data_IF_764832206993
#
_entry.id   IF_764832206993
#
_cell.length_a   1.000
_cell.length_b   1.000
_cell.length_c   1.000
_cell.angle_alpha   90.00
_cell.angle_beta   90.00
_cell.angle_gamma   90.00
#
_symmetry.space_group_name_H-M   'P 1'
#
loop_
_entity.id
_entity.type
_entity.pdbx_description
1 polymer ?
#
# COMPACT_ATOMS: atom_id res chain seq x y z
N UNK A 1 55.83 98.03 -4.87
CA UNK A 1 54.76 96.97 -5.89
C UNK A 1 54.89 95.46 -6.00
N UNK A 2 56.60 95.41 -5.81
CA UNK A 2 57.07 93.95 -5.70
C UNK A 2 56.41 93.24 -4.22
N UNK A 3 56.15 93.28 -3.06
CA UNK A 3 55.89 92.86 -1.88
C UNK A 3 53.86 92.64 -2.23
N UNK A 4 53.39 92.97 -2.78
CA UNK A 4 51.70 92.81 -3.24
C UNK A 4 51.93 91.73 -4.57
N UNK A 5 53.10 91.66 -4.91
CA UNK A 5 53.44 90.37 -6.22
C UNK A 5 53.12 88.86 -5.32
N UNK A 6 54.63 89.21 -4.45
CA UNK A 6 54.80 87.92 -3.88
C UNK A 6 53.95 87.14 -2.42
N UNK A 7 52.74 87.94 -2.03
CA UNK A 7 52.11 88.21 -0.89
C UNK A 7 50.65 87.22 -2.20
N UNK A 8 50.42 87.31 -3.37
CA UNK A 8 49.65 86.94 -4.04
C UNK A 8 49.86 85.49 -4.97
N UNK A 9 51.04 85.43 -5.15
CA UNK A 9 51.93 83.60 -5.53
C UNK A 9 51.84 83.40 -4.33
N UNK A 10 52.49 83.43 -2.97
CA UNK A 10 52.23 82.64 -1.77
C UNK A 10 50.50 82.41 -1.41
N UNK A 11 49.88 82.97 -1.50
CA UNK A 11 48.72 82.41 -1.56
C UNK A 11 47.74 81.28 -2.54
N UNK A 12 48.00 81.85 -3.96
CA UNK A 12 47.85 81.11 -4.61
C UNK A 12 48.29 79.45 -4.81
N UNK A 13 49.94 79.51 -4.50
CA UNK A 13 51.06 78.52 -4.05
C UNK A 13 49.95 77.62 -2.96
N UNK A 14 49.58 78.16 -1.68
CA UNK A 14 49.12 77.61 -0.57
C UNK A 14 47.73 77.44 -0.77
N UNK A 15 46.56 77.39 -1.69
CA UNK A 15 45.32 77.61 -2.10
C UNK A 15 45.84 76.12 -3.32
N UNK A 16 46.76 75.96 -4.01
CA UNK A 16 46.47 74.96 -4.97
C UNK A 16 47.30 73.98 -4.27
N UNK A 17 48.06 73.79 -3.05
CA UNK A 17 48.85 73.15 -2.48
C UNK A 17 47.58 72.46 -2.01
N UNK A 18 46.16 73.30 -1.01
CA UNK A 18 45.41 72.73 -0.12
C UNK A 18 43.98 72.70 -1.48
N UNK A 19 44.34 72.39 -2.56
CA UNK A 19 43.30 71.79 -3.57
C UNK A 19 43.84 70.23 -3.93
N UNK A 20 45.28 70.44 -3.91
CA UNK A 20 45.67 68.97 -4.37
C UNK A 20 45.71 68.03 -2.99
N UNK A 21 45.95 68.65 -1.85
CA UNK A 21 45.66 67.84 -0.82
C UNK A 21 43.89 67.51 -0.50
N UNK A 22 43.30 68.55 -1.08
CA UNK A 22 41.44 67.70 -0.79
C UNK A 22 41.50 66.75 -2.09
N UNK A 23 42.15 66.59 -3.37
CA UNK A 23 41.98 66.13 -4.32
C UNK A 23 42.50 64.63 -4.14
N UNK A 24 43.59 64.51 -2.98
CA UNK A 24 44.38 63.33 -2.68
C UNK A 24 43.16 62.94 -1.67
N UNK A 25 42.47 63.82 -0.64
CA UNK A 25 41.34 62.75 0.36
C UNK A 25 41.05 62.58 -0.02
N UNK A 26 40.06 63.28 -0.88
CA UNK A 26 38.98 62.82 -1.81
C UNK A 26 39.07 61.52 -2.56
N UNK A 27 40.41 61.20 -3.36
CA UNK A 27 40.70 60.01 -4.25
C UNK A 27 40.89 58.78 -3.11
N UNK A 28 41.56 58.73 -1.93
CA UNK A 28 41.49 57.89 -0.70
C UNK A 28 40.15 57.47 -0.68
N UNK A 29 39.18 58.83 -0.02
CA UNK A 29 37.85 58.12 0.02
C UNK A 29 36.67 57.57 -1.08
N UNK A 30 36.95 57.89 -1.96
CA UNK A 30 36.40 57.15 -2.68
C UNK A 30 37.16 55.62 -3.48
N UNK A 31 38.17 55.93 -3.12
CA UNK A 31 38.99 54.29 -3.81
C UNK A 31 38.53 53.74 -2.25
N UNK A 32 38.35 53.85 -1.28
CA UNK A 32 37.70 53.24 0.20
C UNK A 32 35.97 52.67 0.04
N UNK A 33 35.62 53.92 -0.44
CA UNK A 33 33.90 53.37 -0.88
C UNK A 33 34.10 51.89 -1.93
N UNK A 34 34.80 52.53 -3.04
CA UNK A 34 35.06 51.41 -4.01
C UNK A 34 35.07 49.98 -3.09
N UNK A 35 36.17 49.90 -2.61
CA UNK A 35 36.59 48.98 -2.31
C UNK A 35 35.85 48.18 -0.74
N UNK A 36 34.99 49.06 -0.15
CA UNK A 36 33.69 48.77 0.56
C UNK A 36 32.70 48.36 -0.44
N UNK A 37 32.37 48.48 -1.09
CA UNK A 37 30.99 48.33 -2.02
C UNK A 37 31.71 47.21 -2.89
N UNK A 38 32.99 46.61 -3.23
CA UNK A 38 33.04 45.36 -3.49
C UNK A 38 33.29 44.53 -2.59
N UNK A 39 33.89 44.67 -1.26
CA UNK A 39 33.78 43.98 -0.22
C UNK A 39 32.24 43.43 0.12
N UNK A 40 31.34 44.30 0.19
CA UNK A 40 29.84 44.58 0.25
C UNK A 40 29.20 43.30 -0.72
N UNK A 41 29.71 43.41 -2.27
CA UNK A 41 29.11 42.63 -2.68
C UNK A 41 29.44 41.45 -3.05
N UNK A 42 31.03 40.88 -2.61
CA UNK A 42 31.75 39.64 -2.30
C UNK A 42 31.24 38.98 -0.77
N UNK A 43 30.53 39.78 -0.50
CA UNK A 43 29.66 39.22 0.71
C UNK A 43 28.27 38.97 0.51
N UNK A 44 27.56 39.80 0.03
CA UNK A 44 26.32 39.38 -0.26
C UNK A 44 26.53 37.91 -1.62
N UNK A 45 27.61 38.24 -2.54
CA UNK A 45 27.32 36.89 -3.82
C UNK A 45 27.64 35.37 -2.84
N UNK A 46 28.76 35.82 -1.77
CA UNK A 46 28.82 34.42 -0.73
C UNK A 46 27.42 33.67 -0.12
N UNK A 47 27.15 35.13 0.82
CA UNK A 47 25.45 34.71 1.36
C UNK A 47 24.38 34.08 0.23
N UNK A 48 24.22 34.92 -0.94
CA UNK A 48 23.46 33.83 -2.11
C UNK A 48 24.08 32.76 -2.30
N UNK A 49 25.17 32.67 -2.30
CA UNK A 49 25.73 30.69 -2.93
C UNK A 49 25.38 30.29 -1.65
N UNK A 50 25.90 30.52 -0.61
CA UNK A 50 25.43 29.60 0.62
C UNK A 50 24.10 29.47 1.05
N UNK A 51 23.16 30.12 0.75
CA UNK A 51 21.87 30.15 1.02
C UNK A 51 21.30 29.38 -0.48
N UNK A 52 21.72 29.20 -1.44
CA UNK A 52 21.40 28.41 -2.44
C UNK A 52 21.81 27.26 -1.94
N UNK A 53 23.05 26.84 -1.70
CA UNK A 53 23.33 25.45 -1.35
C UNK A 53 22.13 24.79 -0.02
N UNK A 54 22.79 25.60 0.95
CA UNK A 54 21.69 25.24 2.03
C UNK A 54 19.97 24.89 1.52
N UNK A 55 19.58 25.64 0.17
CA UNK A 55 18.02 25.46 -0.11
C UNK A 55 18.33 24.04 -1.01
N UNK A 56 19.54 23.78 -1.60
CA UNK A 56 19.48 22.81 -2.02
C UNK A 56 20.04 21.06 -1.61
N UNK A 57 20.58 21.38 -0.83
CA UNK A 57 20.28 20.78 0.20
C UNK A 57 19.52 20.55 1.17
N UNK A 58 18.72 21.07 2.08
CA UNK A 58 17.33 20.80 2.30
C UNK A 58 16.15 20.00 1.35
N UNK A 59 16.07 20.79 -0.10
CA UNK A 59 15.11 19.72 -1.03
C UNK A 59 15.71 18.30 -1.38
N UNK A 60 17.25 18.12 -1.30
CA UNK A 60 18.24 16.77 -1.49
C UNK A 60 17.56 15.95 -0.11
N UNK A 61 17.53 16.71 1.41
CA UNK A 61 16.83 16.04 2.56
C UNK A 61 15.69 15.58 2.46
N UNK A 62 14.55 16.49 1.94
CA UNK A 62 12.81 15.70 1.79
C UNK A 62 12.74 15.05 0.85
N UNK A 63 13.33 15.02 -0.18
CA UNK A 63 13.58 14.06 -1.44
C UNK A 63 14.26 13.00 -0.81
N UNK A 64 14.66 12.16 0.17
CA UNK A 64 15.88 11.18 0.73
C UNK A 64 14.28 10.95 1.71
N UNK A 65 14.23 11.87 2.37
CA UNK A 65 13.05 11.53 3.69
C UNK A 65 11.69 11.00 2.98
N UNK A 66 11.48 11.52 1.64
CA UNK A 66 10.18 11.49 1.08
C UNK A 66 10.43 9.84 0.47
N UNK A 67 11.17 9.47 -0.37
CA UNK A 67 12.02 8.65 -0.30
C UNK A 67 11.72 7.10 0.57
N UNK A 68 12.62 7.62 1.62
CA UNK A 68 12.40 6.93 2.70
C UNK A 68 11.14 6.46 3.52
N UNK A 69 10.23 7.10 3.37
CA UNK A 69 8.79 6.94 3.55
C UNK A 69 7.88 6.08 2.79
N UNK A 70 8.54 6.68 1.66
CA UNK A 70 8.02 5.25 0.40
C UNK A 70 8.77 4.12 0.68
N UNK A 71 9.53 3.88 0.98
CA UNK A 71 10.55 2.53 0.82
C UNK A 71 9.92 1.97 2.40
N UNK A 72 9.22 2.54 3.35
CA UNK A 72 8.78 2.00 4.10
C UNK A 72 7.77 1.79 4.08
N UNK A 73 7.04 2.74 3.76
CA UNK A 73 5.45 2.02 3.36
C UNK A 73 5.16 0.88 2.21
N UNK A 74 5.83 0.81 1.42
CA UNK A 74 6.14 -0.41 0.44
C UNK A 74 6.99 -1.20 1.72
N UNK A 75 8.06 -1.15 2.15
CA UNK A 75 8.06 -2.06 3.57
C UNK A 75 6.83 -2.60 3.90
N UNK A 76 6.08 -1.57 4.66
CA UNK A 76 5.01 -2.07 5.33
C UNK A 76 3.42 -2.79 4.05
N UNK A 77 3.87 -1.98 3.21
CA UNK A 77 2.79 -3.55 2.25
C UNK A 77 3.59 -4.55 1.91
N UNK A 78 4.62 -4.87 1.80
CA UNK A 78 5.45 -6.14 1.79
C UNK A 78 5.12 -6.83 3.13
N UNK A 79 5.17 -6.30 4.31
CA UNK A 79 5.03 -6.34 5.44
C UNK A 79 3.62 -7.16 5.81
N UNK A 80 2.84 -6.42 5.25
CA UNK A 80 1.25 -6.18 4.99
C UNK A 80 1.17 -7.54 4.12
N UNK A 81 1.86 -7.85 3.16
CA UNK A 81 1.86 -8.70 2.29
C UNK A 81 2.43 -10.25 2.88
N UNK A 82 3.34 -9.64 4.01
CA UNK A 82 4.04 -10.92 3.90
C UNK A 82 3.73 -11.42 5.43
N UNK A 83 3.24 -10.74 6.19
CA UNK A 83 3.22 -11.38 7.49
C UNK A 83 1.64 -11.83 7.48
N UNK A 84 1.33 -12.20 6.48
CA UNK A 84 -0.12 -13.12 6.01
C UNK A 84 0.00 -13.21 4.80
N UNK A 85 1.10 -14.21 4.74
CA UNK A 85 1.25 -15.06 3.35
C UNK A 85 0.04 -16.43 3.79
N UNK A 86 -0.76 -16.17 3.11
CA UNK A 86 -2.10 -17.03 3.59
C UNK A 86 -1.28 -18.55 3.53
N UNK A 87 -1.10 -18.95 4.45
CA UNK A 87 -0.26 -20.46 4.29
C UNK A 87 -1.72 -21.32 4.57
N UNK A 88 -1.54 -22.33 3.04
CA UNK A 88 -2.53 -22.76 2.57
C UNK A 88 -2.30 -24.17 3.48
N UNK A 89 -1.33 -24.43 3.85
CA UNK A 89 -1.38 -25.65 4.10
C UNK A 89 -1.69 -25.65 6.11
N UNK A 90 -1.14 -24.54 6.19
CA UNK A 90 -1.54 -24.55 7.63
C UNK A 90 -3.98 -24.84 8.15
N UNK A 91 -4.36 -23.62 7.12
CA UNK A 91 -5.44 -23.43 6.68
C UNK A 91 -6.68 -24.09 6.48
N UNK A 92 -6.25 -25.84 5.47
CA UNK A 92 -6.09 -26.74 4.98
C UNK A 92 -6.22 -27.81 6.37
N UNK A 93 -6.35 -27.78 7.10
CA UNK A 93 -6.63 -28.39 8.83
C UNK A 93 -8.06 -27.80 9.47
N UNK A 94 -8.51 -25.88 8.90
CA UNK A 94 -9.69 -25.98 9.33
C UNK A 94 -10.28 -25.74 8.40
N UNK A 95 -10.44 -26.26 7.71
CA UNK A 95 -11.34 -26.71 6.28
C UNK A 95 -12.46 -27.52 7.13
N UNK A 96 -13.64 -27.78 6.78
CA UNK A 96 -14.56 -28.81 7.45
C UNK A 96 -14.25 -29.99 6.53
N UNK A 97 -14.91 -31.19 7.08
CA UNK A 97 -14.51 -32.25 6.08
C UNK A 97 -15.80 -32.10 5.03
N UNK A 98 -15.62 -32.64 4.13
CA UNK A 98 -16.79 -32.41 2.79
C UNK A 98 -18.07 -33.49 3.04
N UNK A 99 -18.69 -33.07 3.26
CA UNK A 99 -19.98 -34.46 3.04
C UNK A 99 -21.04 -34.38 2.08
N UNK A 100 -20.47 -34.84 1.20
CA UNK A 100 -21.85 -35.81 -0.12
C UNK A 100 -23.08 -35.64 0.43
N UNK A 101 -23.74 -36.13 1.11
CA UNK A 101 -24.69 -36.17 1.52
C UNK A 101 -25.47 -35.09 1.82
N UNK A 102 -24.87 -34.05 1.58
CA UNK A 102 -25.27 -32.36 2.10
C UNK A 102 -24.72 -31.25 1.55
N UNK A 103 -24.15 -31.54 0.10
CA UNK A 103 -23.30 -30.60 -0.80
C UNK A 103 -23.51 -29.26 -0.05
N UNK A 104 -25.16 -28.85 -0.12
CA UNK A 104 -25.79 -27.45 -0.22
C UNK A 104 -25.00 -26.67 1.35
N UNK A 105 -25.44 -27.44 2.51
CA UNK A 105 -25.24 -27.31 3.74
C UNK A 105 -23.38 -27.03 4.07
N UNK A 106 -23.07 -27.77 3.31
CA UNK A 106 -21.44 -27.97 3.24
C UNK A 106 -21.05 -26.55 2.61
N UNK A 107 -21.15 -26.39 1.70
CA UNK A 107 -21.01 -24.84 0.66
C UNK A 107 -21.37 -23.84 2.05
N UNK A 108 -22.27 -23.34 2.42
CA UNK A 108 -22.82 -22.84 3.28
C UNK A 108 -22.01 -22.62 4.82
N UNK A 109 -21.87 -23.73 5.35
CA UNK A 109 -20.89 -23.98 6.34
C UNK A 109 -19.33 -23.76 6.28
N UNK A 110 -18.52 -23.70 4.54
CA UNK A 110 -17.38 -23.58 4.67
C UNK A 110 -17.60 -22.02 4.37
N UNK A 111 -18.10 -21.32 3.64
CA UNK A 111 -18.39 -19.95 3.81
C UNK A 111 -18.38 -19.33 4.88
N UNK A 112 -19.58 -19.69 5.62
CA UNK A 112 -19.06 -19.11 7.49
C UNK A 112 -17.75 -19.52 7.90
N UNK A 113 -17.46 -20.70 7.99
CA UNK A 113 -15.89 -20.57 8.41
C UNK A 113 -15.09 -19.40 7.92
N UNK A 114 -14.95 -19.59 6.16
CA UNK A 114 -13.82 -18.71 5.73
C UNK A 114 -13.97 -17.13 5.94
N UNK A 115 -15.22 -17.23 6.21
CA UNK A 115 -15.15 -15.64 6.60
C UNK A 115 -15.30 -15.16 7.76
N UNK A 116 -15.60 -16.19 9.06
CA UNK A 116 -14.60 -15.93 10.55
C UNK A 116 -13.86 -15.97 10.51
N UNK A 117 -12.38 -16.84 10.04
CA UNK A 117 -11.35 -17.08 9.22
C UNK A 117 -10.99 -15.52 8.87
N UNK A 118 -11.35 -14.85 7.97
CA UNK A 118 -10.71 -13.53 7.11
C UNK A 118 -10.47 -14.47 6.31
N UNK A 119 -10.58 -15.61 5.44
CA UNK A 119 -9.68 -16.06 4.29
C UNK A 119 -9.98 -15.47 3.40
N UNK A 120 -9.13 -15.34 2.16
CA UNK A 120 -8.46 -13.89 0.75
C UNK A 120 -9.30 -14.80 0.24
N UNK A 121 -10.40 -14.23 -1.01
CA UNK A 121 -11.68 -15.57 -1.72
C UNK A 121 -10.81 -16.19 -2.64
N UNK A 122 -9.80 -15.18 -3.13
CA UNK A 122 -8.93 -15.99 -4.13
C UNK A 122 -8.25 -17.38 -3.74
N UNK A 123 -7.52 -17.55 -2.39
CA UNK A 123 -7.58 -18.77 -1.78
C UNK A 123 -8.99 -19.78 -1.49
N UNK A 124 -10.17 -19.39 -1.74
CA UNK A 124 -11.32 -20.21 -1.25
C UNK A 124 -11.20 -21.65 -1.72
N UNK A 125 -11.12 -21.53 -3.60
CA UNK A 125 -10.80 -22.74 -4.37
C UNK A 125 -9.59 -23.58 -3.94
N UNK A 126 -8.70 -23.16 -3.61
CA UNK A 126 -7.23 -24.34 -3.53
C UNK A 126 -7.72 -24.99 -2.07
N UNK A 127 -8.20 -24.10 -1.05
CA UNK A 127 -8.79 -24.37 0.68
C UNK A 127 -9.83 -25.74 0.02
N UNK A 128 -10.74 -25.50 -0.41
CA UNK A 128 -12.35 -26.66 -1.01
C UNK A 128 -11.54 -27.93 -1.68
N UNK A 129 -10.66 -27.52 -2.92
CA UNK A 129 -9.98 -28.68 -3.78
C UNK A 129 -9.56 -29.75 -2.78
N UNK A 130 -8.58 -29.19 -1.71
CA UNK A 130 -8.01 -29.94 -0.70
C UNK A 130 -9.16 -30.95 0.34
N UNK A 131 -9.94 -30.85 0.19
CA UNK A 131 -11.29 -31.87 1.13
C UNK A 131 -12.74 -31.90 0.46
N UNK A 132 -12.64 -31.51 -1.08
CA UNK A 132 -13.36 -32.31 -2.13
C UNK A 132 -13.66 -33.93 -2.40
N UNK A 133 -13.94 -34.63 -2.33
CA UNK A 133 -14.18 -36.62 -2.28
C UNK A 133 -14.92 -36.89 -3.39
N UNK A 134 -14.73 -37.95 -3.80
CA UNK A 134 -15.62 -38.94 -4.65
C UNK A 134 -16.22 -37.73 -6.17
N UNK A 135 -17.47 -37.51 -6.28
CA UNK A 135 -18.18 -37.09 -7.13
C UNK A 135 -17.73 -35.42 -7.51
N UNK A 136 -17.46 -34.71 -6.19
CA UNK A 136 -16.96 -33.37 -6.48
C UNK A 136 -15.86 -33.09 -6.56
N UNK A 137 -14.54 -34.24 -6.48
CA UNK A 137 -13.72 -34.23 -6.97
C UNK A 137 -13.34 -34.32 -8.67
N UNK A 138 -14.00 -35.00 -8.48
CA UNK A 138 -13.91 -35.75 -10.25
C UNK A 138 -14.75 -33.80 -11.36
N UNK A 139 -15.78 -33.88 -10.94
CA UNK A 139 -16.11 -32.25 -11.43
C UNK A 139 -15.29 -31.18 -11.46
N UNK A 140 -14.60 -30.98 -10.32
CA UNK A 140 -13.23 -30.19 -10.05
C UNK A 140 -12.02 -30.54 -10.69
N UNK A 141 -11.69 -31.75 -10.83
CA UNK A 141 -10.81 -32.02 -11.86
C UNK A 141 -10.88 -32.46 -13.32
N UNK A 142 -11.84 -31.69 -14.04
CA UNK A 142 -12.39 -31.79 -15.42
C UNK A 142 -12.14 -30.03 -15.67
N UNK A 143 -12.27 -29.21 -14.78
CA UNK A 143 -12.29 -28.23 -14.81
C UNK A 143 -10.95 -26.90 -15.66
N UNK A 144 -11.03 -26.38 -16.43
CA UNK A 144 -10.04 -25.80 -17.07
C UNK A 144 -8.93 -25.06 -16.04
N UNK A 145 -7.88 -24.64 -15.80
CA UNK A 145 -7.17 -23.73 -14.99
C UNK A 145 -7.71 -22.60 -14.45
N UNK A 146 -8.59 -21.73 -15.73
CA UNK A 146 -9.00 -20.78 -15.17
C UNK A 146 -10.70 -20.34 -14.68
N UNK A 147 -11.24 -21.81 -14.76
CA UNK A 147 -12.88 -22.12 -14.45
C UNK A 147 -12.15 -22.33 -12.69
N UNK A 148 -10.78 -23.56 -12.53
CA UNK A 148 -11.58 -23.91 -11.13
C UNK A 148 -10.51 -22.73 -10.25
N UNK A 149 -10.20 -21.42 -10.97
CA UNK A 149 -9.33 -20.78 -10.10
C UNK A 149 -10.69 -19.82 -9.33
N UNK A 150 -11.65 -19.97 -9.59
CA UNK A 150 -13.58 -19.12 -9.89
C UNK A 150 -14.36 -19.81 -8.64
N UNK A 151 -13.86 -19.09 -7.44
CA UNK A 151 -14.79 -20.59 -6.25
C UNK A 151 -16.26 -20.39 -6.64
N UNK A 152 -16.77 -19.22 -7.51
CA UNK A 152 -18.39 -19.16 -7.85
C UNK A 152 -18.52 -20.26 -8.72
N UNK A 153 -17.84 -20.42 -9.89
CA UNK A 153 -18.24 -21.22 -10.71
C UNK A 153 -17.85 -22.49 -10.06
N UNK A 154 -16.70 -23.07 -9.67
CA UNK A 154 -16.81 -24.52 -8.61
C UNK A 154 -17.96 -24.52 -8.01
N UNK A 155 -18.37 -24.00 -6.82
CA UNK A 155 -19.70 -24.01 -6.00
C UNK A 155 -20.29 -24.42 -7.37
N UNK A 156 -20.99 -23.69 -8.26
CA UNK A 156 -22.11 -23.94 -9.14
C UNK A 156 -21.85 -25.21 -9.91
N UNK A 157 -20.87 -25.64 -10.42
CA UNK A 157 -20.98 -26.99 -11.21
C UNK A 157 -20.84 -28.12 -10.42
N UNK A 158 -20.10 -27.97 -9.11
CA UNK A 158 -20.70 -28.90 -7.97
C UNK A 158 -21.89 -29.00 -7.53
N UNK A 159 -22.40 -27.91 -7.27
CA UNK A 159 -23.82 -27.77 -6.68
C UNK A 159 -25.04 -28.70 -8.07
N UNK A 160 -24.87 -28.23 -9.22
CA UNK A 160 -25.33 -29.11 -10.42
C UNK A 160 -24.90 -30.43 -10.77
N UNK A 161 -24.05 -30.71 -10.75
CA UNK A 161 -23.55 -32.41 -10.38
C UNK A 161 -24.10 -33.09 -9.56
N UNK A 162 -24.44 -32.21 -8.35
CA UNK A 162 -25.53 -32.59 -7.20
C UNK A 162 -26.99 -32.41 -6.87
N UNK A 163 -27.46 -31.94 -8.16
CA UNK A 163 -28.59 -31.33 -8.17
C UNK A 163 -29.52 -33.15 -8.84
N UNK A 164 -28.75 -33.84 -9.60
CA UNK A 164 -29.34 -34.92 -9.52
C UNK A 164 -29.44 -36.24 -8.42
N UNK A 165 -29.37 -35.06 -7.73
CA UNK A 165 -29.97 -35.74 -6.06
C UNK A 165 -31.36 -35.97 -5.54
N UNK A 166 -32.50 -35.24 -6.41
CA UNK A 166 -33.82 -35.67 -5.94
C UNK A 166 -34.07 -36.93 -6.02
N UNK A 167 -33.73 -38.12 -6.70
CA UNK A 167 -33.61 -39.10 -6.70
C UNK A 167 -32.91 -40.05 -5.51
N UNK A 168 -31.99 -39.67 -4.94
CA UNK A 168 -31.21 -40.05 -3.90
C UNK A 168 -31.98 -39.55 -2.76
N UNK A 169 -32.19 -38.22 -2.41
CA UNK A 169 -33.31 -38.22 -1.26
C UNK A 169 -34.58 -38.13 -1.14
N UNK A 170 -35.31 -38.73 -2.62
CA UNK A 170 -36.61 -40.01 -2.85
C UNK A 170 -35.74 -41.16 -1.92
N UNK A 171 -35.20 -41.73 -2.71
CA UNK A 171 -34.46 -43.11 -2.38
C UNK A 171 -34.14 -43.12 -0.41
N UNK A 172 -33.41 -42.05 -0.14
CA UNK A 172 -32.98 -41.79 1.57
C UNK A 172 -34.35 -41.86 1.99
N UNK A 173 -35.30 -41.04 2.04
CA UNK A 173 -36.47 -40.63 2.36
C UNK A 173 -37.32 -41.74 2.68
N UNK A 174 -37.37 -42.62 1.23
CA UNK A 174 -38.13 -44.02 1.39
C UNK A 174 -37.30 -45.31 2.53
N UNK A 175 -35.95 -45.10 2.03
CA UNK A 175 -35.11 -46.20 2.81
C UNK A 175 -34.94 -45.42 4.30
N UNK A 176 -35.24 -44.34 4.83
CA UNK A 176 -34.98 -44.05 6.23
C UNK A 176 -35.87 -44.38 7.08
N UNK A 177 -35.43 -45.57 7.77
CA UNK A 177 -35.77 -45.96 9.48
C UNK A 177 -35.91 -45.40 10.68
N UNK A 178 -36.45 -45.31 11.23
CA UNK A 178 -36.49 -45.06 12.88
C UNK A 178 -35.43 -45.84 13.67
N UNK A 179 -34.55 -45.97 13.65
CA UNK A 179 -33.72 -46.46 14.98
C UNK A 179 -34.27 -46.13 16.38
N UNK A 180 -34.14 -47.02 17.13
CA UNK A 180 -34.20 -47.29 18.37
C UNK A 180 -34.07 -46.03 19.53
N UNK A 181 -32.82 -45.37 19.35
CA UNK A 181 -32.39 -44.55 19.95
C UNK A 181 -32.61 -43.00 19.52
N UNK A 182 -33.64 -42.76 18.43
CA UNK A 182 -34.11 -41.54 17.98
C UNK A 182 -35.36 -41.41 18.45
N UNK A 183 -35.89 -39.94 18.79
CA UNK A 183 -37.04 -40.06 19.52
C UNK A 183 -38.01 -39.51 18.00
N UNK A 184 -39.61 -39.82 18.12
CA UNK A 184 -40.31 -39.45 17.08
C UNK A 184 -40.00 -38.45 16.38
N UNK A 185 -39.85 -36.85 17.16
CA UNK A 185 -40.34 -35.78 16.84
C UNK A 185 -38.43 -35.51 16.40
N UNK A 186 -37.31 -36.24 16.32
CA UNK A 186 -36.51 -36.34 15.72
C UNK A 186 -36.42 -36.75 14.61
N UNK A 187 -37.20 -38.40 14.45
CA UNK A 187 -37.28 -38.79 12.82
C UNK A 187 -38.11 -37.99 11.92
N UNK A 188 -39.23 -37.64 12.48
CA UNK A 188 -40.38 -36.59 11.87
C UNK A 188 -39.52 -35.03 11.16
N UNK A 189 -38.29 -34.57 12.02
CA UNK A 189 -38.01 -33.40 11.76
C UNK A 189 -36.67 -33.87 10.38
N UNK A 190 -35.88 -34.90 10.53
CA UNK A 190 -35.10 -35.35 9.41
C UNK A 190 -36.00 -35.96 8.17
N UNK A 191 -37.38 -36.24 8.19
CA UNK A 191 -38.52 -36.95 7.57
C UNK A 191 -38.52 -35.41 6.84
N UNK A 192 -39.08 -34.28 7.35
CA UNK A 192 -39.24 -33.04 6.92
C UNK A 192 -38.46 -32.32 6.45
N UNK A 193 -37.08 -32.69 6.41
CA UNK A 193 -35.90 -31.70 5.62
C UNK A 193 -35.60 -32.54 4.74
N UNK A 194 -35.50 -34.12 4.51
CA UNK A 194 -35.58 -34.76 3.36
C UNK A 194 -36.98 -34.49 2.33
N UNK A 195 -37.90 -34.18 2.64
CA UNK A 195 -38.79 -34.54 2.28
C UNK A 195 -39.10 -32.36 1.12
N UNK A 196 -38.28 -31.70 1.95
CA UNK A 196 -38.21 -30.10 1.72
C UNK A 196 -36.94 -30.37 0.15
N UNK A 197 -35.94 -30.96 0.47
CA UNK A 197 -34.98 -31.28 -0.24
C UNK A 197 -35.49 -32.12 -1.33
N UNK A 198 -36.16 -33.10 -1.50
CA UNK A 198 -37.06 -33.99 -2.18
C UNK A 198 -37.91 -33.16 -4.00
N UNK A 199 -38.72 -31.78 -3.15
CA UNK A 199 -39.68 -30.99 -3.71
C UNK A 199 -38.94 -29.65 -4.18
#
# INVERSE_FOLDING_TARGET
>A
MEQSITTAENTRISEDSEISEKDRQWQREHEKILSDREREKREWERERVEKEKEFRLREQELELRKLELEVQANGQNLRVSSGHKFDVTKHVRMVPPFQEREVDQYFLHFEKNATNCEWPKDRWTMLLQSVLLGKAREISSQLSVELSANYDTVKELILNGYKLVPEAYRQKFRSFEKTDHKTYVQFAQVKEQLFDRWC
#
